data_IF_718268546520
#
_entry.id   IF_718268546520
#
_cell.length_a   1.000
_cell.length_b   1.000
_cell.length_c   1.000
_cell.angle_alpha   90.00
_cell.angle_beta   90.00
_cell.angle_gamma   90.00
#
_symmetry.space_group_name_H-M   'P 1'
#
loop_
_entity.id
_entity.type
_entity.pdbx_description
1 polymer ?
#
# COMPACT_ATOMS: atom_id res chain seq x y z
N UNK A 1 -7.56 -14.74 7.28
CA UNK A 1 -7.50 -14.33 6.80
C UNK A 1 -6.28 -14.04 6.42
N UNK A 2 -5.88 -14.68 4.51
CA UNK A 2 -4.78 -14.29 3.94
C UNK A 2 -4.45 -12.89 3.10
N UNK A 3 -3.74 -12.09 3.84
CA UNK A 3 -3.07 -10.77 2.65
C UNK A 3 -2.26 -11.26 2.30
N UNK A 4 -2.43 -11.24 0.71
CA UNK A 4 -1.18 -10.33 0.00
C UNK A 4 -0.49 -8.88 0.10
N UNK A 5 0.27 -8.72 0.57
CA UNK A 5 1.42 -7.21 0.50
C UNK A 5 2.34 -7.10 -0.42
N UNK A 6 2.28 -6.34 -1.27
CA UNK A 6 3.07 -6.02 -2.65
C UNK A 6 3.73 -4.52 -1.94
N UNK A 7 4.62 -4.45 -2.31
CA UNK A 7 5.79 -3.35 -2.28
C UNK A 7 5.84 -2.78 -3.76
N UNK A 8 5.11 -1.87 -4.06
CA UNK A 8 5.15 -1.27 -5.32
C UNK A 8 6.48 -1.50 -5.72
N UNK A 9 6.28 -1.57 -7.49
CA UNK A 9 7.75 -1.23 -7.94
C UNK A 9 8.87 -1.99 -7.73
N UNK A 10 9.44 -2.54 -8.58
CA UNK A 10 10.91 -3.25 -8.78
C UNK A 10 11.83 -2.71 -7.82
N UNK A 11 12.89 -2.72 -7.24
CA UNK A 11 14.16 -2.28 -6.69
C UNK A 11 14.86 -1.20 -7.43
N UNK A 12 14.91 -2.04 -9.00
CA UNK A 12 16.13 -1.12 -9.80
C UNK A 12 15.53 -1.68 -11.26
N UNK A 13 16.08 -0.65 -12.09
CA UNK A 13 15.67 -1.03 -13.80
C UNK A 13 14.09 -0.42 -13.90
N UNK A 14 13.79 -1.34 -14.89
CA UNK A 14 12.10 -0.84 -15.59
C UNK A 14 11.41 -1.00 -14.71
N UNK A 15 10.64 -0.41 -14.47
CA UNK A 15 9.55 -0.14 -13.21
C UNK A 15 9.61 -0.05 -11.84
N UNK A 16 10.87 0.59 -11.56
CA UNK A 16 11.25 0.73 -9.88
C UNK A 16 10.67 2.07 -9.54
N UNK A 17 9.40 2.65 -10.16
CA UNK A 17 8.82 3.56 -9.54
C UNK A 17 9.46 5.31 -9.75
N UNK A 18 8.50 5.87 -8.66
CA UNK A 18 9.34 7.73 -8.93
C UNK A 18 10.67 7.36 -8.04
N UNK A 19 11.28 8.75 -8.59
CA UNK A 19 12.17 9.32 -7.94
C UNK A 19 12.25 10.79 -7.79
N UNK A 20 12.07 11.17 -6.03
CA UNK A 20 12.05 12.53 -5.67
C UNK A 20 13.04 13.04 -4.70
N UNK A 21 12.49 13.52 -3.66
CA UNK A 21 13.19 13.67 -2.21
C UNK A 21 13.67 12.40 -1.58
N UNK A 22 12.74 11.04 -2.00
CA UNK A 22 12.94 9.46 -1.98
C UNK A 22 12.29 8.66 -2.57
N UNK A 23 12.97 7.83 -2.83
CA UNK A 23 12.63 6.44 -3.45
C UNK A 23 11.86 5.91 -3.51
N UNK A 24 10.58 5.82 -4.59
CA UNK A 24 9.13 5.05 -4.34
C UNK A 24 9.65 3.42 -3.93
N UNK A 25 10.47 2.91 -4.80
CA UNK A 25 10.83 1.43 -4.88
C UNK A 25 11.53 1.26 -3.15
N UNK A 26 12.30 2.07 -2.53
CA UNK A 26 13.16 1.75 -1.37
C UNK A 26 11.66 1.95 0.02
N UNK A 27 10.76 3.17 -0.07
CA UNK A 27 10.22 3.62 0.57
C UNK A 27 8.68 2.73 0.79
N UNK A 28 8.28 2.08 -0.53
CA UNK A 28 7.47 1.09 -0.38
C UNK A 28 7.59 -0.34 0.50
N UNK A 29 8.64 -0.99 0.37
CA UNK A 29 9.38 -1.48 1.55
C UNK A 29 9.20 -1.33 2.59
N UNK A 30 9.95 -0.37 3.20
CA UNK A 30 9.21 -0.20 4.39
C UNK A 30 8.63 -0.09 5.04
N UNK A 31 7.28 0.33 4.24
CA UNK A 31 5.62 0.28 4.76
C UNK A 31 5.44 -0.72 5.00
N UNK A 32 5.87 -1.68 3.80
CA UNK A 32 5.23 -3.41 3.31
C UNK A 32 5.41 -3.95 4.46
N UNK A 33 7.12 -4.07 5.09
CA UNK A 33 7.79 -4.70 6.29
C UNK A 33 7.21 -4.53 7.56
N UNK A 34 6.71 -3.22 7.76
CA UNK A 34 6.10 -2.74 9.01
C UNK A 34 4.75 -3.05 8.89
N UNK A 35 4.10 -3.09 7.61
CA UNK A 35 2.51 -3.62 8.03
C UNK A 35 2.72 -4.96 8.06
N UNK A 36 2.86 -5.48 7.39
CA UNK A 36 3.56 -7.26 7.77
C UNK A 36 3.14 -7.39 9.55
N UNK A 37 4.27 -7.15 10.08
CA UNK A 37 4.01 -7.34 11.08
C UNK A 37 3.42 -6.65 12.07
N UNK A 38 2.68 -5.69 11.91
CA UNK A 38 1.22 -5.63 12.59
C UNK A 38 0.01 -6.85 11.91
N UNK A 39 0.02 -7.14 10.65
CA UNK A 39 -0.85 -7.75 10.16
C UNK A 39 -0.74 -9.26 10.95
N UNK A 40 0.49 -9.60 10.98
CA UNK A 40 0.80 -10.83 11.53
C UNK A 40 0.51 -10.68 12.82
N UNK A 41 0.77 -9.90 13.79
CA UNK A 41 0.56 -9.92 15.34
C UNK A 41 -0.97 -10.39 15.83
N UNK A 42 -1.90 -9.59 14.49
CA UNK A 42 -3.38 -9.49 14.45
C UNK A 42 -4.08 -10.86 13.93
N UNK A 43 -2.73 -12.01 13.31
CA UNK A 43 -3.30 -13.36 13.30
C UNK A 43 -3.64 -13.64 11.88
N UNK A 44 -3.13 -12.50 11.00
CA UNK A 44 -3.17 -13.15 9.48
C UNK A 44 -2.20 -13.73 9.15
N UNK A 45 -3.02 -14.50 8.23
CA UNK A 45 -1.53 -15.08 7.28
C UNK A 45 -1.00 -14.23 5.96
N UNK A 46 -0.06 -13.35 6.12
CA UNK A 46 1.02 -12.34 5.37
C UNK A 46 1.84 -13.16 3.94
N UNK A 47 1.50 -13.28 2.52
CA UNK A 47 1.91 -13.19 1.76
C UNK A 47 3.09 -11.88 1.00
N UNK A 48 4.07 -12.21 1.09
CA UNK A 48 4.79 -11.28 0.10
C UNK A 48 4.44 -11.41 -1.10
N UNK A 49 4.04 -10.55 -1.75
CA UNK A 49 3.34 -10.49 -3.60
C UNK A 49 4.42 -9.13 -4.30
N UNK A 50 5.45 -9.16 -3.48
CA UNK A 50 6.69 -8.32 -4.05
C UNK A 50 7.36 -9.00 -5.17
N UNK A 51 7.83 -7.48 -6.36
CA UNK A 51 8.51 -8.22 -7.64
C UNK A 51 9.78 -7.08 -7.12
N UNK A 52 11.18 -7.78 -7.15
CA UNK A 52 11.97 -6.95 -7.27
C UNK A 52 13.11 -6.83 -8.24
N UNK A 53 12.72 -7.20 -9.67
CA UNK A 53 13.15 -7.14 -10.52
C UNK A 53 12.44 -7.63 -11.85
N UNK A 54 12.28 -6.85 -13.29
CA UNK A 54 11.50 -7.22 -14.28
C UNK A 54 12.39 -6.77 -15.47
N UNK A 55 12.21 -7.25 -16.87
CA UNK A 55 12.83 -6.73 -17.80
C UNK A 55 11.99 -5.71 -18.51
N UNK A 56 11.05 -5.57 -18.08
CA UNK A 56 10.05 -4.59 -18.72
C UNK A 56 9.16 -4.11 -17.30
N UNK A 57 8.39 -2.67 -17.53
CA UNK A 57 7.37 -2.32 -16.68
C UNK A 57 6.25 -3.45 -17.22
N UNK A 58 5.68 -3.84 -18.21
CA UNK A 58 4.75 -4.89 -18.40
C UNK A 58 4.72 -6.06 -17.59
N UNK A 59 6.36 -6.68 -17.39
CA UNK A 59 6.31 -7.97 -16.97
C UNK A 59 6.61 -8.12 -15.75
N UNK A 60 7.04 -6.52 -15.16
CA UNK A 60 6.41 -6.53 -13.40
C UNK A 60 5.80 -6.62 -12.71
N UNK A 61 4.35 -6.22 -13.53
CA UNK A 61 2.56 -6.42 -13.59
C UNK A 61 2.23 -7.33 -13.95
N UNK A 62 2.61 -7.93 -14.76
CA UNK A 62 2.39 -9.12 -15.11
C UNK A 62 3.01 -9.74 -14.07
N UNK A 63 3.80 -10.15 -13.37
CA UNK A 63 4.81 -11.51 -12.36
C UNK A 63 3.59 -10.71 -10.82
N UNK A 64 3.70 -9.62 -10.51
CA UNK A 64 3.10 -9.13 -9.46
C UNK A 64 1.29 -9.65 -9.37
N UNK A 65 1.14 -9.28 -10.19
CA UNK A 65 -0.44 -9.99 -10.68
C UNK A 65 -0.71 -11.78 -10.84
N UNK A 66 0.52 -12.11 -11.66
CA UNK A 66 0.50 -13.68 -11.19
C UNK A 66 1.00 -14.52 -10.01
N UNK A 67 1.83 -13.59 -9.26
CA UNK A 67 2.05 -14.12 -7.80
C UNK A 67 1.43 -13.66 -7.10
N UNK A 68 0.27 -12.79 -6.41
CA UNK A 68 -1.29 -12.78 -5.77
C UNK A 68 -1.92 -14.13 -6.34
N UNK A 69 -2.39 -13.97 -7.74
CA UNK A 69 -3.24 -15.00 -8.07
C UNK A 69 -3.28 -16.47 -8.12
N UNK A 70 -1.50 -16.71 -8.27
CA UNK A 70 -1.30 -18.22 -7.31
C UNK A 70 -1.40 -18.33 -5.68
N UNK A 71 -1.91 -17.45 -5.29
CA UNK A 71 -1.88 -17.91 -4.02
C UNK A 71 -3.77 -17.14 -3.75
N UNK A 72 -4.68 -18.16 -2.60
CA UNK A 72 -5.96 -17.96 -2.46
C UNK A 72 -5.73 -16.93 -1.15
N UNK A 73 -4.98 -15.73 -1.90
CA UNK A 73 -5.43 -14.28 -1.55
C UNK A 73 -7.29 -14.03 -0.59
N UNK A 74 -7.27 -13.46 0.47
CA UNK A 74 -8.83 -12.95 0.73
C UNK A 74 -8.89 -11.01 0.20
N UNK A 75 -7.39 -10.78 0.44
CA UNK A 75 -7.27 -9.21 0.43
C UNK A 75 -5.57 -9.12 -0.34
N UNK A 76 -5.72 -8.75 -1.11
CA UNK A 76 -4.43 -7.64 -2.13
C UNK A 76 -4.13 -6.19 -1.77
N UNK A 77 -3.25 -6.26 -0.96
CA UNK A 77 -2.78 -4.34 -0.82
C UNK A 77 -1.47 -4.52 -1.58
N UNK A 78 -1.47 -3.47 -2.01
CA UNK A 78 -0.18 -2.67 -2.70
C UNK A 78 0.17 -1.14 -2.56
N UNK A 79 1.49 -1.27 -1.78
CA UNK A 79 1.72 0.33 -1.03
C UNK A 79 2.51 0.93 -2.09
N UNK A 80 2.57 2.49 -2.80
CA UNK A 80 3.00 3.53 -3.65
C UNK A 80 3.26 4.95 -3.35
N UNK A 81 3.35 5.35 -3.52
CA UNK A 81 3.88 7.07 -2.91
C UNK A 81 4.03 7.67 -4.85
N UNK A 82 3.01 8.75 -4.63
CA UNK A 82 2.49 9.49 -6.28
C UNK A 82 3.91 10.16 -6.10
N UNK A 83 3.89 10.72 -7.21
CA UNK A 83 4.39 11.79 -7.52
C UNK A 83 4.03 12.79 -8.83
N UNK A 84 4.45 14.19 -9.01
CA UNK A 84 3.65 15.29 -9.40
C UNK A 84 2.94 16.39 -8.90
N UNK A 85 4.02 16.90 -7.79
CA UNK A 85 4.08 17.91 -7.16
C UNK A 85 2.69 18.70 -6.34
N UNK A 86 2.27 17.17 -6.46
CA UNK A 86 0.90 17.12 -5.29
C UNK A 86 1.31 16.95 -3.54
N UNK A 87 0.53 16.90 -3.14
CA UNK A 87 0.07 16.39 -1.29
C UNK A 87 -1.26 15.54 -0.88
N UNK A 88 -0.68 14.78 0.04
CA UNK A 88 -1.46 13.57 0.43
C UNK A 88 -1.82 12.49 0.51
N UNK A 89 -2.93 11.79 1.08
CA UNK A 89 -3.14 10.40 0.69
C UNK A 89 -3.88 9.61 -0.25
N UNK A 90 -3.98 9.28 -0.67
CA UNK A 90 -4.86 8.51 -1.93
C UNK A 90 -5.16 6.98 -1.90
N UNK A 91 -6.45 6.16 -1.78
CA UNK A 91 -6.15 4.99 -2.26
C UNK A 91 -7.35 5.05 -3.54
N UNK A 92 -6.94 3.63 -3.74
CA UNK A 92 -7.56 3.31 -5.32
C UNK A 92 -8.28 1.60 -4.97
N UNK A 93 -9.48 1.45 -5.56
CA UNK A 93 -10.45 0.46 -5.50
C UNK A 93 -11.13 -0.13 -6.77
N UNK A 94 -11.50 -1.13 -6.88
CA UNK A 94 -12.09 -1.88 -7.89
C UNK A 94 -13.66 -1.46 -7.49
N UNK A 95 -13.44 -1.97 -6.29
CA UNK A 95 -15.12 -1.89 -5.74
C UNK A 95 -14.99 -1.84 -4.06
N UNK A 96 -16.29 -1.01 -3.51
CA UNK A 96 -16.25 -0.62 -2.40
C UNK A 96 -15.68 0.27 -1.62
N UNK A 97 -15.16 0.64 -0.46
CA UNK A 97 -14.74 2.04 0.01
C UNK A 97 -14.73 1.76 1.51
N UNK A 98 -15.38 0.70 2.07
CA UNK A 98 -15.05 0.90 3.78
C UNK A 98 -13.85 0.59 3.99
N UNK A 99 -12.82 0.00 3.75
CA UNK A 99 -11.27 0.23 4.42
C UNK A 99 -10.73 1.15 3.87
N UNK A 100 -10.95 1.44 2.42
CA UNK A 100 -10.08 2.35 1.72
C UNK A 100 -9.94 3.86 2.82
N UNK A 101 -11.55 4.45 2.78
CA UNK A 101 -11.91 5.69 3.75
C UNK A 101 -11.26 5.55 5.03
N UNK A 102 -10.96 4.69 5.69
CA UNK A 102 -10.51 4.50 7.04
C UNK A 102 -9.17 4.41 7.04
N UNK A 103 -8.13 4.17 5.98
CA UNK A 103 -7.17 4.36 5.35
C UNK A 103 -6.57 5.40 5.04
N UNK A 104 -7.70 6.03 4.42
CA UNK A 104 -6.91 7.16 3.88
C UNK A 104 -7.17 8.91 5.18
N UNK A 105 -8.29 8.27 6.18
CA UNK A 105 -8.37 9.31 7.24
C UNK A 105 -7.28 9.04 8.35
N UNK A 106 -6.67 7.38 8.43
CA UNK A 106 -6.12 7.61 9.51
C UNK A 106 -4.30 8.02 9.10
N UNK A 107 -4.27 7.79 8.12
CA UNK A 107 -2.76 8.60 7.39
C UNK A 107 -2.86 10.03 7.58
N UNK A 108 -4.42 10.42 7.33
CA UNK A 108 -4.60 12.08 7.30
C UNK A 108 -4.35 12.59 9.00
N UNK A 109 -4.74 11.45 9.70
CA UNK A 109 -4.93 12.43 10.64
C UNK A 109 -2.98 12.37 11.43
N UNK A 110 -2.09 11.62 10.95
CA UNK A 110 -0.62 12.12 10.90
C UNK A 110 -0.01 13.43 10.00
N UNK A 111 -1.14 13.64 9.75
CA UNK A 111 -0.75 15.48 9.12
C UNK A 111 -1.03 15.20 7.40
N UNK A 112 -1.22 14.43 7.26
CA UNK A 112 -1.32 14.15 4.83
C UNK A 112 -2.42 15.11 4.86
N UNK A 113 -2.73 15.86 3.89
CA UNK A 113 -3.80 16.15 3.32
C UNK A 113 -4.62 14.42 2.59
N UNK A 114 -5.97 14.18 3.35
CA UNK A 114 -7.08 13.04 2.73
C UNK A 114 -6.98 13.75 0.94
N UNK A 115 -6.51 12.87 0.81
CA UNK A 115 -7.42 13.09 -1.31
C UNK A 115 -8.27 11.92 -1.38
N UNK A 116 -8.66 11.24 -0.42
CA UNK A 116 -9.79 10.11 -0.63
C UNK A 116 -9.47 8.85 -1.31
N UNK A 117 -10.50 8.58 -1.70
CA UNK A 117 -10.66 6.94 -2.25
C UNK A 117 -11.03 7.51 -4.12
N UNK A 118 -10.03 6.71 -4.44
CA UNK A 118 -10.50 6.95 -6.40
C UNK A 118 -10.49 5.54 -7.05
N UNK A 119 -11.30 5.53 -7.97
CA UNK A 119 -11.81 4.19 -8.63
C UNK A 119 -10.14 3.83 -9.17
N UNK A 120 -10.19 2.51 -8.90
CA UNK A 120 -8.65 1.92 -9.60
C UNK A 120 -8.64 0.85 -10.86
N UNK A 121 -10.21 1.40 -11.35
CA UNK A 121 -10.17 0.31 -12.39
C UNK A 121 -9.18 0.79 -13.44
N UNK A 122 -8.52 1.62 -13.96
CA UNK A 122 -7.33 2.26 -14.71
C UNK A 122 -6.39 1.32 -14.16
N UNK A 123 -5.83 0.64 -13.33
CA UNK A 123 -4.39 0.67 -12.68
C UNK A 123 -4.67 -1.41 -12.71
N UNK A 124 -3.59 -1.78 -13.11
CA UNK A 124 -3.17 -3.22 -13.98
C UNK A 124 -3.36 -3.85 -12.27
N UNK A 125 -2.59 -4.16 -11.61
CA UNK A 125 -2.73 -4.79 -10.30
C UNK A 125 -4.51 -4.52 -9.57
N UNK A 126 -4.95 -3.32 -9.69
CA UNK A 126 -6.12 -3.43 -9.32
C UNK A 126 -7.19 -4.38 -9.97
N UNK A 127 -7.33 -4.05 -11.53
CA UNK A 127 -7.92 -4.81 -12.26
C UNK A 127 -7.79 -5.83 -12.26
N UNK A 128 -6.36 -6.98 -12.63
CA UNK A 128 -5.97 -7.91 -12.70
C UNK A 128 -5.95 -8.90 -11.62
N UNK A 129 -5.71 -8.11 -10.38
CA UNK A 129 -6.05 -9.53 -9.12
C UNK A 129 -7.08 -9.83 -8.92
N UNK A 130 -7.03 -11.15 -8.31
CA UNK A 130 -8.64 -12.18 -8.24
C UNK A 130 -9.37 -11.73 -6.53
N UNK A 131 -8.48 -11.75 -5.89
CA UNK A 131 -8.41 -10.95 -4.26
C UNK A 131 -8.98 -9.76 -4.61
N UNK A 132 -9.79 -9.18 -3.17
CA UNK A 132 -10.36 -7.85 -3.51
C UNK A 132 -8.69 -6.65 -3.20
N UNK A 133 -8.73 -6.16 -4.08
CA UNK A 133 -7.68 -5.20 -3.95
C UNK A 133 -8.14 -3.63 -3.57
N UNK A 134 -6.55 -3.25 -2.85
CA UNK A 134 -6.23 -2.16 -2.10
C UNK A 134 -5.15 -1.58 -2.77
N UNK A 135 -5.22 -0.36 -3.73
CA UNK A 135 -3.49 0.67 -3.62
C UNK A 135 -3.52 1.75 -2.80
N UNK A 136 -2.47 1.55 -2.56
CA UNK A 136 -2.35 3.07 -1.32
C UNK A 136 -1.41 3.98 -1.56
N UNK A 137 -1.41 5.15 -2.08
CA UNK A 137 -0.72 6.09 -2.57
C UNK A 137 -0.48 7.00 -1.21
N UNK A 138 0.53 6.68 -0.61
CA UNK A 138 1.08 7.19 0.80
C UNK A 138 1.05 8.87 1.18
N UNK A 139 2.24 9.19 0.39
CA UNK A 139 2.26 10.64 -0.02
C UNK A 139 3.03 11.28 -1.27
N UNK A 140 3.36 11.66 -2.02
CA UNK A 140 4.24 12.65 -3.10
C UNK A 140 5.59 12.44 -2.61
N UNK A 141 6.40 11.99 -3.27
CA UNK A 141 7.44 11.56 -3.33
C UNK A 141 8.58 12.76 -3.30
N UNK A 142 8.01 13.81 -4.83
CA UNK A 142 8.78 15.15 -5.03
C UNK A 142 8.30 16.34 -4.19
N UNK A 143 7.50 16.32 -3.63
CA UNK A 143 7.26 17.42 -2.65
C UNK A 143 7.69 17.57 -0.48
N UNK A 144 7.39 18.59 -0.30
CA UNK A 144 7.51 18.34 1.06
C UNK A 144 6.77 17.30 2.12
N UNK A 145 5.61 16.70 1.80
CA UNK A 145 5.35 15.24 1.82
C UNK A 145 6.12 14.26 2.26
N UNK A 146 7.18 14.25 1.33
CA UNK A 146 8.52 13.14 1.61
C UNK A 146 9.29 13.37 2.92
N UNK A 147 9.21 14.65 2.96
CA UNK A 147 9.98 15.58 3.86
C UNK A 147 9.40 14.80 5.58
N UNK A 148 8.13 15.48 5.78
CA UNK A 148 7.09 15.01 6.65
C UNK A 148 6.97 13.75 6.62
N UNK A 149 6.72 12.91 5.41
CA UNK A 149 6.66 11.14 5.95
C UNK A 149 8.27 10.50 6.10
N UNK A 150 9.44 11.30 6.31
CA UNK A 150 10.83 11.10 6.86
C UNK A 150 10.26 11.18 8.11
N UNK A 151 10.07 11.92 8.80
CA UNK A 151 10.05 12.86 9.96
C UNK A 151 8.70 11.90 10.81
N UNK A 152 7.49 11.49 9.85
CA UNK A 152 6.79 10.23 10.64
C UNK A 152 7.41 9.04 10.93
N UNK A 153 7.80 8.54 9.72
CA UNK A 153 8.62 7.15 9.14
C UNK A 153 6.99 6.05 8.93
N UNK A 154 7.69 5.55 8.50
CA UNK A 154 6.94 3.97 8.00
C UNK A 154 6.42 3.11 8.99
N UNK A 155 7.05 2.93 9.93
CA UNK A 155 6.46 2.41 11.24
C UNK A 155 4.77 3.06 11.60
N UNK A 156 5.06 4.50 11.73
CA UNK A 156 3.36 5.03 12.09
C UNK A 156 2.77 4.70 10.66
N UNK A 157 2.82 5.35 9.24
CA UNK A 157 2.19 5.09 8.37
C UNK A 157 1.78 3.76 8.07
N UNK A 158 2.61 2.65 8.42
CA UNK A 158 2.06 1.10 8.32
C UNK A 158 1.24 0.85 9.60
N UNK A 159 1.23 1.68 11.02
CA UNK A 159 0.26 1.39 12.01
C UNK A 159 -0.90 1.91 11.63
N UNK A 160 -1.11 3.07 10.94
CA UNK A 160 -2.42 3.06 10.11
C UNK A 160 -3.31 2.72 9.50
N UNK A 161 -2.21 2.51 8.30
CA UNK A 161 -2.96 1.40 7.58
C UNK A 161 -3.58 -0.24 8.23
N UNK A 162 -2.82 -0.09 8.96
CA UNK A 162 -3.19 -1.67 10.00
C UNK A 162 -4.03 -1.43 10.55
N UNK A 163 -4.36 -0.43 11.57
CA UNK A 163 -5.37 -0.23 12.44
C UNK A 163 -7.52 0.14 11.01
N UNK A 164 -7.05 0.38 9.83
CA UNK A 164 -7.93 0.09 9.27
C UNK A 164 -8.50 -1.07 8.86
N UNK A 165 -7.05 -2.32 8.95
CA UNK A 165 -7.48 -3.41 8.22
C UNK A 165 -7.51 -4.53 9.13
N UNK A 166 -7.26 -4.17 10.43
CA UNK A 166 -7.18 -4.91 11.69
C UNK A 166 -8.51 -6.02 11.85
N UNK A 167 -9.44 -4.77 11.63
CA UNK A 167 -10.86 -5.22 11.69
C UNK A 167 -11.72 -6.40 10.32
N UNK A 168 -10.70 -6.40 9.68
CA UNK A 168 -10.99 -7.28 8.80
C UNK A 168 -10.54 -8.86 9.00
N UNK A 169 -9.28 -8.72 9.55
CA UNK A 169 -8.65 -9.55 9.73
C UNK A 169 -8.51 -10.21 11.16
N UNK A 170 -9.24 -9.59 12.75
CA UNK A 170 -9.52 -9.90 13.44
C UNK A 170 -10.65 -9.29 14.04
N UNK A 171 -12.10 -9.26 13.68
CA UNK A 171 -12.95 -8.30 14.19
C UNK A 171 -13.36 -8.59 15.54
N UNK A 172 -13.43 -9.42 16.44
CA UNK A 172 -13.03 -8.71 17.91
C UNK A 172 -12.32 -8.56 18.46
N UNK A 173 -11.49 -8.05 17.56
CA UNK A 173 -10.00 -7.06 18.16
C UNK A 173 -10.41 -5.83 18.06
N UNK A 174 -10.23 -4.88 19.04
CA UNK A 174 -10.35 -3.54 18.71
C UNK A 174 -9.05 -2.72 18.26
N UNK A 175 -9.96 -2.27 16.97
CA UNK A 175 -8.47 -1.51 16.20
C UNK A 175 -7.24 -0.78 16.85
N UNK A 176 -6.02 -0.91 16.73
CA UNK A 176 -4.99 -0.25 17.27
C UNK A 176 -4.86 1.18 17.26
N UNK A 177 -5.37 1.95 18.31
CA UNK A 177 -5.61 3.45 18.52
C UNK A 177 -4.68 3.64 17.22
N UNK A 178 -5.13 4.75 16.52
CA UNK A 178 -4.77 5.62 15.46
C UNK A 178 -3.25 6.31 15.98
N UNK A 179 -2.18 6.66 15.67
CA UNK A 179 -1.56 7.32 16.24
C UNK A 179 -2.03 9.16 16.36
#
# INVERSE_FOLDING_TARGET
>A
MIIGINAGHTKTGPGSGAVGRIKESEHTRYVAAALEKYLRAAGATVRDCTIDSAKTQNAYLAQSVNLANAQDLNWFVSIHFNAGGGRGVEAYTYNGRQYQDAICENIAALGFKNRGVKSGTGLYVIRKTKAKSILIEVCFVDTDDAEHYLSVGADKIAKAIAAALIPIVAPELPAPEAP
#
